data_IF_396639651494
#
_entry.id   IF_396639651494
#
_cell.length_a   1.000
_cell.length_b   1.000
_cell.length_c   1.000
_cell.angle_alpha   90.00
_cell.angle_beta   90.00
_cell.angle_gamma   90.00
#
_symmetry.space_group_name_H-M   'P 1'
#
loop_
_entity.id
_entity.type
_entity.pdbx_description
1 polymer ?
#
# COMPACT_ATOMS: atom_id res chain seq x y z
N UNK A 1 -20.01 -2.01 9.54
CA UNK A 1 -18.71 -2.55 9.87
C UNK A 1 -17.98 -2.21 8.53
N UNK A 2 -16.94 -1.84 8.15
CA UNK A 2 -15.98 -1.75 6.71
C UNK A 2 -16.04 -2.54 6.35
N UNK A 3 -16.23 -3.19 5.91
CA UNK A 3 -16.15 -4.46 4.63
C UNK A 3 -14.28 -4.19 4.22
N UNK A 4 -13.75 -3.06 4.25
CA UNK A 4 -11.92 -3.48 4.09
C UNK A 4 -11.55 -3.70 4.90
N UNK A 5 -11.95 -3.35 6.48
CA UNK A 5 -11.70 -3.69 7.79
C UNK A 5 -11.19 -5.10 8.29
N UNK A 6 -12.72 -5.17 8.00
CA UNK A 6 -13.09 -6.94 7.84
C UNK A 6 -12.56 -8.02 7.28
N UNK A 7 -12.24 -7.59 5.83
CA UNK A 7 -10.78 -8.20 5.15
C UNK A 7 -9.70 -8.43 5.58
N UNK A 8 -8.85 -7.09 5.92
CA UNK A 8 -7.98 -7.03 6.35
C UNK A 8 -7.65 -7.33 7.59
N UNK A 9 -8.36 -7.14 9.14
CA UNK A 9 -8.85 -7.81 9.59
C UNK A 9 -8.55 -9.68 9.87
N UNK A 10 -8.89 -10.27 8.61
CA UNK A 10 -8.91 -11.90 8.41
C UNK A 10 -7.99 -12.11 8.31
N UNK A 11 -7.43 -11.51 7.22
CA UNK A 11 -6.10 -11.67 6.32
C UNK A 11 -4.62 -11.10 7.25
N UNK A 12 -4.67 -10.61 7.88
CA UNK A 12 -3.61 -10.19 8.83
C UNK A 12 -2.39 -11.34 9.35
N UNK A 13 -2.75 -12.15 9.79
CA UNK A 13 -2.02 -13.29 10.29
C UNK A 13 -0.91 -14.53 8.77
N UNK A 14 -1.94 -13.80 7.64
CA UNK A 14 -1.23 -14.63 6.09
C UNK A 14 -1.06 -13.46 5.22
N UNK A 15 -1.07 -12.28 5.80
CA UNK A 15 -0.72 -11.59 4.61
C UNK A 15 0.78 -11.59 4.02
N UNK A 16 1.72 -11.72 5.46
CA UNK A 16 3.03 -12.48 4.57
C UNK A 16 3.40 -13.59 3.77
N UNK A 17 2.37 -14.61 3.62
CA UNK A 17 2.34 -15.73 2.66
C UNK A 17 2.06 -15.81 1.27
N UNK A 18 1.97 -14.04 0.89
CA UNK A 18 1.61 -13.52 -0.43
C UNK A 18 3.20 -13.41 -1.26
N UNK A 19 4.27 -12.96 -0.06
CA UNK A 19 5.34 -13.06 -0.74
C UNK A 19 6.27 -14.23 -0.33
N UNK A 20 7.51 -14.52 -1.49
CA UNK A 20 8.07 -15.77 -1.24
C UNK A 20 8.73 -15.20 -0.08
N UNK A 21 9.47 -14.49 0.19
CA UNK A 21 10.28 -13.71 1.40
C UNK A 21 9.96 -12.27 1.70
N UNK A 22 9.04 -12.27 2.39
CA UNK A 22 8.38 -10.78 3.18
C UNK A 22 9.73 -10.21 3.89
N UNK A 23 10.64 -10.46 4.56
CA UNK A 23 11.79 -9.94 5.13
C UNK A 23 12.61 -9.36 3.82
N UNK A 24 12.76 -10.08 2.55
CA UNK A 24 13.73 -9.66 1.45
C UNK A 24 12.78 -8.65 0.87
N UNK A 25 11.46 -8.71 0.33
CA UNK A 25 10.79 -7.68 0.05
C UNK A 25 10.36 -6.24 0.74
N UNK A 26 10.69 -6.22 1.57
CA UNK A 26 10.19 -5.76 2.90
C UNK A 26 11.74 -4.52 2.60
N UNK A 27 13.10 -4.83 2.39
CA UNK A 27 14.59 -4.40 2.27
C UNK A 27 14.45 -3.78 0.57
N UNK A 28 13.70 -4.70 -0.33
CA UNK A 28 13.85 -4.02 -1.99
C UNK A 28 12.86 -3.01 -1.55
N UNK A 29 12.14 -2.51 -1.38
CA UNK A 29 10.96 -1.98 -1.61
C UNK A 29 11.28 -0.70 -0.96
N UNK A 30 12.04 -0.74 0.17
CA UNK A 30 12.25 0.26 1.42
C UNK A 30 13.67 1.04 0.22
N UNK A 31 14.65 0.06 -0.16
CA UNK A 31 15.49 0.84 -1.05
C UNK A 31 15.30 1.44 -2.39
N UNK A 32 13.98 0.62 -3.01
CA UNK A 32 13.27 1.20 -4.10
C UNK A 32 13.30 2.51 -3.72
N UNK A 33 12.08 2.98 -2.83
CA UNK A 33 11.57 3.91 -2.21
C UNK A 33 12.84 4.88 -1.68
N UNK A 34 13.65 4.48 -1.01
CA UNK A 34 14.96 5.14 -0.61
C UNK A 34 15.75 6.26 -2.06
N UNK A 35 15.71 5.80 -3.04
CA UNK A 35 15.80 5.72 -4.24
C UNK A 35 15.21 7.10 -4.56
N UNK A 36 13.81 6.56 -4.51
CA UNK A 36 12.92 7.67 -5.17
C UNK A 36 12.81 8.99 -4.20
N UNK A 37 12.92 8.93 -3.07
CA UNK A 37 12.96 9.94 -2.32
C UNK A 37 14.28 11.03 -2.30
N UNK A 38 15.87 10.53 -2.33
CA UNK A 38 16.89 11.19 -2.54
C UNK A 38 16.90 11.77 -3.89
N UNK A 39 16.41 11.14 -4.83
CA UNK A 39 16.32 11.64 -6.18
C UNK A 39 15.30 12.91 -6.06
N UNK A 40 14.76 13.40 -4.95
CA UNK A 40 13.62 14.44 -4.88
C UNK A 40 14.13 15.53 -3.49
N UNK A 41 15.18 14.98 -3.20
CA UNK A 41 15.69 16.27 -2.22
C UNK A 41 15.82 15.33 -0.69
N UNK A 42 15.04 14.39 -0.29
CA UNK A 42 14.45 13.89 0.72
C UNK A 42 16.11 12.76 1.54
N UNK A 43 15.92 12.97 2.75
CA UNK A 43 17.10 12.09 3.29
C UNK A 43 16.36 11.34 4.60
N UNK A 44 17.76 11.03 5.57
CA UNK A 44 16.50 10.02 6.28
C UNK A 44 16.54 11.14 7.58
N UNK A 45 16.64 12.22 7.68
CA UNK A 45 16.08 13.35 8.89
C UNK A 45 14.49 13.40 8.00
N UNK A 46 14.10 13.03 6.71
CA UNK A 46 12.82 13.17 6.58
C UNK A 46 11.30 12.53 7.49
N UNK A 47 10.49 13.50 7.60
CA UNK A 47 9.26 12.48 8.40
C UNK A 47 8.62 11.46 7.77
N UNK A 48 7.90 10.83 7.69
CA UNK A 48 7.21 9.48 6.53
C UNK A 48 6.17 9.36 7.70
N UNK A 49 4.55 9.41 6.55
CA UNK A 49 3.15 9.13 7.19
C UNK A 49 3.18 7.79 6.28
N UNK A 50 3.43 6.69 6.68
CA UNK A 50 2.61 5.48 6.07
C UNK A 50 1.13 5.40 6.47
N UNK A 51 0.28 5.63 5.55
CA UNK A 51 -1.22 6.00 6.20
C UNK A 51 -1.97 4.58 5.79
N UNK A 52 -1.47 3.70 4.85
CA UNK A 52 -1.76 2.06 4.70
C UNK A 52 -0.87 1.18 5.13
N UNK A 53 -0.40 0.80 6.17
CA UNK A 53 1.11 -0.04 6.48
C UNK A 53 0.78 -1.26 6.12
N UNK A 54 -0.51 -1.93 6.74
CA UNK A 54 -0.85 -2.79 6.83
C UNK A 54 0.25 -3.46 7.74
N UNK A 55 0.45 -4.73 7.36
CA UNK A 55 1.91 -5.53 8.37
C UNK A 55 2.90 -4.79 8.77
N UNK A 56 3.00 -4.15 7.82
CA UNK A 56 4.05 -2.62 7.99
C UNK A 56 5.70 -3.26 6.76
N UNK A 57 4.97 -3.58 5.52
CA UNK A 57 6.55 -4.11 4.76
C UNK A 57 7.01 -2.53 4.17
N UNK A 58 6.60 -1.22 3.75
CA UNK A 58 7.60 -0.46 3.41
C UNK A 58 7.80 0.45 4.92
N UNK A 59 7.25 0.67 6.07
CA UNK A 59 7.27 1.70 7.07
C UNK A 59 8.04 1.09 8.14
N UNK A 60 8.73 -0.52 8.16
CA UNK A 60 9.30 -1.04 8.38
C UNK A 60 10.55 -1.16 7.84
N UNK A 61 10.70 -1.40 6.49
CA UNK A 61 11.65 -1.44 5.43
C UNK A 61 12.61 -0.47 5.61
N UNK A 62 11.73 1.43 5.15
CA UNK A 62 12.41 2.48 5.90
C UNK A 62 12.80 3.00 7.15
N UNK A 63 11.81 2.83 7.94
CA UNK A 63 12.61 2.85 9.51
C UNK A 63 13.88 2.10 9.93
N UNK A 64 14.19 1.41 9.16
CA UNK A 64 15.39 0.34 9.00
C UNK A 64 16.26 1.06 8.31
N UNK A 65 16.01 1.88 7.11
CA UNK A 65 17.27 2.72 6.61
C UNK A 65 17.26 4.21 7.32
N UNK A 66 16.56 3.97 8.75
CA UNK A 66 16.51 5.49 8.96
C UNK A 66 16.18 6.32 8.94
N UNK A 67 14.62 6.52 8.36
CA UNK A 67 14.06 7.31 8.46
C UNK A 67 13.04 7.06 9.89
N UNK A 68 12.67 8.53 9.73
CA UNK A 68 11.37 8.87 11.13
C UNK A 68 10.46 8.60 10.62
N UNK A 69 9.82 7.25 10.65
CA UNK A 69 8.03 6.44 10.21
C UNK A 69 6.91 6.49 11.48
N UNK A 70 6.12 7.39 10.57
CA UNK A 70 4.98 6.76 11.66
C UNK A 70 4.03 5.89 10.60
N UNK A 71 3.21 5.37 11.43
CA UNK A 71 2.22 4.31 10.42
C UNK A 71 1.22 4.25 10.92
N UNK A 72 0.00 3.88 9.93
CA UNK A 72 -1.35 3.57 10.69
C UNK A 72 -2.13 2.56 9.08
N UNK A 73 -3.13 1.94 9.68
CA UNK A 73 -3.86 1.17 9.39
C UNK A 73 -5.26 1.39 9.72
N UNK A 74 -6.07 0.81 8.79
CA UNK A 74 -7.81 0.75 9.35
C UNK A 74 -7.74 -0.22 10.08
N UNK A 75 -6.91 -1.45 9.68
CA UNK A 75 -7.15 -2.60 10.31
C UNK A 75 -6.25 -2.78 11.72
N UNK A 76 -7.05 -2.55 12.67
CA UNK A 76 -6.14 -3.08 13.65
C UNK A 76 -5.46 -4.27 13.97
N UNK A 77 -5.89 -5.62 13.24
CA UNK A 77 -5.20 -6.65 13.37
C UNK A 77 -3.91 -6.34 12.71
N UNK A 78 -3.65 -5.64 11.38
CA UNK A 78 -2.41 -5.77 11.02
C UNK A 78 -2.00 -4.50 12.01
N UNK A 79 -2.23 -3.98 12.33
CA UNK A 79 -1.34 -3.13 13.15
C UNK A 79 -0.68 -4.33 13.92
N UNK A 80 -1.28 -4.70 15.05
CA UNK A 80 -0.62 -5.57 15.94
C UNK A 80 0.23 -6.60 15.16
N UNK A 81 0.32 -7.43 13.91
CA UNK A 81 1.57 -7.97 12.92
C UNK A 81 2.37 -7.10 12.72
N UNK A 82 2.27 -5.32 11.88
CA UNK A 82 3.35 -4.80 12.08
C UNK A 82 4.25 -4.39 13.59
N UNK A 83 3.98 -4.15 14.50
CA UNK A 83 3.86 -3.71 15.96
C UNK A 83 4.82 -5.42 16.10
N UNK A 84 4.68 -6.66 16.17
CA UNK A 84 5.23 -7.87 16.28
C UNK A 84 6.40 -7.74 15.34
N UNK A 85 6.83 -7.45 13.57
CA UNK A 85 7.27 -7.62 13.20
C UNK A 85 8.73 -6.08 13.11
N UNK A 86 8.08 -4.99 13.68
CA UNK A 86 8.88 -4.11 13.69
C UNK A 86 9.56 -4.37 15.23
N UNK A 87 9.23 -4.88 16.53
CA UNK A 87 10.18 -5.36 17.29
C UNK A 87 11.17 -6.59 17.11
N UNK A 88 10.77 -7.16 16.25
CA UNK A 88 11.61 -8.56 15.54
C UNK A 88 12.58 -8.39 14.60
N UNK A 89 12.49 -7.13 14.28
CA UNK A 89 13.20 -6.61 13.15
C UNK A 89 14.41 -5.33 14.29
N UNK A 90 13.89 -5.17 15.46
CA UNK A 90 14.53 -4.05 16.38
C UNK A 90 14.22 -2.48 15.45
N UNK A 91 12.97 -2.25 15.34
CA UNK A 91 12.97 -1.35 14.41
C UNK A 91 11.58 -0.08 15.60
N UNK A 92 11.86 1.08 15.55
CA UNK A 92 10.51 1.83 16.44
C UNK A 92 9.96 1.99 15.07
N UNK A 93 8.56 1.79 15.33
CA UNK A 93 7.27 2.44 14.81
C UNK A 93 6.40 2.68 15.79
N UNK A 94 6.41 3.69 15.99
CA UNK A 94 4.74 4.56 16.01
C UNK A 94 4.10 4.11 15.25
N UNK A 95 2.61 3.72 15.61
CA UNK A 95 1.39 2.60 15.19
C UNK A 95 0.28 3.59 15.45
N UNK A 96 -0.56 3.65 14.59
CA UNK A 96 -1.79 4.39 15.24
C UNK A 96 -3.25 3.77 14.37
N UNK A 97 -4.06 3.63 14.90
CA UNK A 97 -5.24 2.99 14.19
C UNK A 97 -6.10 4.14 13.07
N UNK A 98 -5.89 4.46 12.13
CA UNK A 98 -6.47 5.44 11.13
C UNK A 98 -6.88 5.07 9.87
N UNK A 99 -8.56 6.06 9.55
CA UNK A 99 -8.46 5.73 8.01
C UNK A 99 -8.13 6.53 7.73
N UNK A 100 -7.04 6.47 6.06
CA UNK A 100 -6.54 7.56 5.67
C UNK A 100 -7.87 8.40 4.97
N UNK A 101 -8.83 8.32 4.65
CA UNK A 101 -10.04 9.31 4.61
C UNK A 101 -10.04 11.03 5.76
N UNK A 102 -9.26 10.24 6.87
CA UNK A 102 -9.62 11.22 8.19
C UNK A 102 -8.17 11.45 8.91
N UNK A 103 -7.35 11.56 8.34
CA UNK A 103 -5.65 11.58 9.35
C UNK A 103 -5.95 13.01 10.11
N UNK A 104 -6.18 13.93 9.55
CA UNK A 104 -6.29 15.06 10.65
C UNK A 104 -7.25 14.29 11.75
N UNK A 105 -8.05 13.74 11.72
CA UNK A 105 -8.83 13.44 13.15
C UNK A 105 -7.39 12.89 14.34
N UNK A 106 -6.65 12.12 13.31
CA UNK A 106 -5.70 11.31 14.45
C UNK A 106 -3.91 11.63 14.55
N UNK A 107 -3.75 12.85 13.57
CA UNK A 107 -2.07 13.46 13.38
C UNK A 107 -2.95 15.20 13.46
N UNK A 108 -1.81 15.76 14.19
CA UNK A 108 -2.08 16.98 14.52
C UNK A 108 -0.75 17.60 13.84
N UNK A 109 0.01 17.05 13.49
CA UNK A 109 1.73 16.98 12.69
C UNK A 109 1.00 16.95 11.02
N UNK A 110 2.21 17.67 10.13
CA UNK A 110 2.50 17.64 8.90
C UNK A 110 3.32 16.43 8.83
N UNK A 111 3.40 15.58 7.50
CA UNK A 111 4.99 14.60 7.23
C UNK A 111 5.53 15.34 5.80
N UNK A 112 6.28 15.09 5.67
CA UNK A 112 7.26 15.53 4.51
C UNK A 112 7.53 15.01 3.21
N UNK A 113 6.84 13.75 3.48
CA UNK A 113 6.63 12.26 2.93
C UNK A 113 5.42 11.92 3.46
N UNK A 114 3.95 11.52 2.63
CA UNK A 114 3.05 10.48 2.89
C UNK A 114 2.98 9.97 1.41
N UNK A 115 2.75 8.18 2.34
CA UNK A 115 2.84 7.25 1.44
C UNK A 115 1.42 6.07 1.58
N UNK A 116 0.77 6.17 0.35
CA UNK A 116 -0.12 4.68 0.34
C UNK A 116 0.03 3.82 -0.68
N UNK A 117 0.80 2.74 0.05
CA UNK A 117 1.79 1.67 -0.96
C UNK A 117 0.33 0.39 -1.28
N UNK A 118 1.21 -0.15 -2.32
CA UNK A 118 0.35 -1.81 -2.58
C UNK A 118 -1.41 -1.70 -3.03
N UNK A 119 -1.64 -0.88 -3.61
CA UNK A 119 -3.03 -1.05 -3.93
C UNK A 119 -4.13 -0.83 -3.21
N UNK A 120 -3.48 0.43 -1.82
CA UNK A 120 -4.61 1.30 -0.82
C UNK A 120 -5.72 1.64 -1.21
N UNK A 121 -5.55 2.62 -2.03
CA UNK A 121 -6.27 3.52 -2.96
C UNK A 121 -7.24 2.93 -3.62
N UNK A 122 -7.25 1.56 -4.30
CA UNK A 122 -8.45 1.42 -4.96
C UNK A 122 -9.62 0.63 -3.72
N UNK A 123 -9.32 0.46 -3.29
CA UNK A 123 -10.17 0.71 -1.69
C UNK A 123 -11.74 1.79 -1.95
N UNK A 124 -11.25 2.74 -2.55
CA UNK A 124 -11.98 3.52 -3.00
C UNK A 124 -13.19 3.24 -3.48
N UNK A 125 -14.29 3.16 -3.09
CA UNK A 125 -15.17 2.34 -4.28
C UNK A 125 -15.78 3.50 -5.28
N UNK A 126 -16.03 5.05 -4.97
CA UNK A 126 -16.70 5.78 -5.70
C UNK A 126 -15.48 6.57 -5.88
N UNK A 127 -15.65 8.05 -6.88
CA UNK A 127 -14.97 9.04 -6.96
C UNK A 127 -14.99 10.21 -5.47
N UNK A 128 -15.99 9.93 -5.54
CA UNK A 128 -16.15 11.16 -3.84
C UNK A 128 -15.65 10.43 -2.78
N UNK A 129 -15.34 8.97 -2.41
CA UNK A 129 -14.78 8.52 -1.54
C UNK A 129 -12.97 8.38 -1.87
N UNK A 130 -12.52 8.49 -3.10
CA UNK A 130 -11.48 8.76 -3.43
C UNK A 130 -10.82 10.24 -3.72
N UNK A 131 -11.77 11.41 -3.76
CA UNK A 131 -11.58 12.08 -3.80
C UNK A 131 -11.33 12.98 -1.83
N UNK A 132 -12.29 12.22 -0.80
CA UNK A 132 -11.93 12.48 0.20
C UNK A 132 -10.86 12.09 0.99
N UNK A 133 -10.43 10.89 0.33
CA UNK A 133 -9.15 10.01 0.57
C UNK A 133 -7.91 11.19 -0.08
N UNK A 134 -7.98 11.73 -1.15
CA UNK A 134 -6.58 12.68 -1.28
C UNK A 134 -6.75 13.67 -0.93
N UNK A 135 -7.67 14.51 -0.53
CA UNK A 135 -7.61 15.44 0.22
C UNK A 135 -7.47 15.27 1.51
N UNK A 136 -7.53 14.43 2.52
CA UNK A 136 -7.30 14.26 3.53
C UNK A 136 -5.65 14.01 3.80
N UNK A 137 -5.18 12.93 2.49
CA UNK A 137 -3.63 12.52 2.45
C UNK A 137 -2.91 13.85 2.28
N UNK A 138 -3.20 14.64 1.30
CA UNK A 138 -2.82 15.63 0.65
C UNK A 138 -2.10 16.66 1.58
N UNK A 139 -3.57 16.86 2.72
CA UNK A 139 -3.69 17.58 4.40
C UNK A 139 -2.85 17.50 4.96
N UNK A 140 -2.00 16.23 5.02
CA UNK A 140 -0.80 16.12 5.64
C UNK A 140 0.25 16.23 5.77
N UNK A 141 0.67 16.30 4.52
CA UNK A 141 1.62 16.75 3.80
C UNK A 141 1.84 18.39 3.84
N UNK A 142 3.39 18.43 4.33
CA UNK A 142 4.25 19.72 4.59
C UNK A 142 4.55 20.51 3.05
N UNK A 143 4.40 21.95 3.43
CA UNK A 143 4.56 22.23 2.13
C UNK A 143 5.62 22.34 0.88
N UNK A 144 5.66 21.72 0.11
CA UNK A 144 7.19 21.06 -0.49
C UNK A 144 7.69 19.59 -0.39
N UNK A 145 6.93 18.67 0.56
CA UNK A 145 6.86 17.58 0.42
C UNK A 145 6.27 16.79 -0.75
N UNK A 146 6.17 15.38 -0.36
CA UNK A 146 5.64 14.71 -1.46
C UNK A 146 4.59 13.61 -0.82
N UNK A 147 3.30 13.10 -1.59
CA UNK A 147 3.05 12.23 -2.07
C UNK A 147 2.97 11.15 -2.52
N UNK A 148 3.30 9.99 -2.44
CA UNK A 148 3.40 8.57 -3.25
C UNK A 148 2.84 7.28 -2.88
N UNK A 149 2.55 6.91 -3.62
CA UNK A 149 1.42 5.88 -3.76
C UNK A 149 1.47 4.81 -5.43
N UNK A 150 1.73 3.66 -5.02
CA UNK A 150 1.30 2.32 -5.72
C UNK A 150 -0.23 1.89 -6.01
N UNK A 151 -0.02 1.40 -7.06
CA UNK A 151 -1.70 1.13 -7.87
C UNK A 151 -1.70 0.01 -8.62
N UNK A 152 -2.13 -0.62 -8.71
CA UNK A 152 -1.81 -1.74 -10.17
C UNK A 152 -2.07 -1.18 -11.25
N UNK A 153 -1.73 -1.77 -12.39
CA UNK A 153 -2.01 -1.07 -13.83
C UNK A 153 -3.64 -1.07 -14.18
N UNK A 154 -4.43 -0.18 -13.73
CA UNK A 154 -5.78 -0.52 -14.00
C UNK A 154 -6.18 0.35 -15.60
N UNK A 155 -5.23 1.07 -15.81
CA UNK A 155 -5.75 1.32 -17.47
C UNK A 155 -5.61 0.03 -18.29
N UNK A 156 -4.65 -0.47 -18.24
CA UNK A 156 -4.17 -1.67 -18.85
C UNK A 156 -5.09 -2.96 -18.27
N UNK A 157 -5.74 -3.12 -17.08
CA UNK A 157 -6.40 -4.24 -16.46
C UNK A 157 -7.82 -3.81 -16.98
N UNK A 158 -8.26 -2.89 -17.15
CA UNK A 158 -9.65 -2.86 -17.65
C UNK A 158 -9.83 -2.93 -19.11
N UNK A 159 -8.63 -2.57 -19.70
CA UNK A 159 -8.94 -2.92 -21.61
C UNK A 159 -9.37 -4.44 -21.56
N UNK A 160 -8.66 -5.32 -20.94
CA UNK A 160 -9.08 -6.76 -20.34
C UNK A 160 -9.73 -7.82 -19.89
N UNK A 161 -9.74 -6.79 -18.58
CA UNK A 161 -10.55 -7.65 -17.31
C UNK A 161 -10.64 -9.12 -17.22
N UNK A 162 -8.98 -9.37 -17.16
CA UNK A 162 -8.53 -10.54 -16.74
C UNK A 162 -9.40 -11.52 -15.50
N UNK A 163 -9.65 -12.45 -15.07
CA UNK A 163 -10.84 -13.09 -14.27
C UNK A 163 -10.08 -13.66 -13.45
N UNK A 164 -8.75 -13.83 -13.69
CA UNK A 164 -7.70 -14.25 -12.73
C UNK A 164 -6.11 -14.00 -12.18
N UNK A 165 -5.83 -13.54 -11.13
CA UNK A 165 -4.34 -13.63 -11.88
C UNK A 165 -3.37 -14.98 -12.20
N UNK A 166 -1.82 -14.62 -12.50
CA UNK A 166 -1.66 -16.18 -12.47
C UNK A 166 -0.80 -16.35 -11.37
N UNK A 167 -0.90 -18.27 -10.66
CA UNK A 167 -0.99 -18.45 -9.46
C UNK A 167 0.73 -17.88 -9.40
N UNK A 168 1.10 -18.13 -7.90
CA UNK A 168 2.38 -17.70 -7.55
C UNK A 168 2.86 -19.14 -6.64
N UNK A 169 3.63 -19.94 -7.19
CA UNK A 169 3.68 -20.93 -6.33
C UNK A 169 5.66 -20.73 -5.61
N UNK A 170 5.54 -20.91 -4.36
CA UNK A 170 6.67 -20.93 -3.82
C UNK A 170 6.93 -22.42 -3.08
N UNK A 171 8.18 -22.77 -3.59
CA UNK A 171 8.52 -24.37 -2.74
C UNK A 171 9.38 -23.88 -2.08
N UNK A 172 8.55 -24.52 -0.61
CA UNK A 172 9.60 -24.78 0.86
C UNK A 172 10.28 -26.46 1.10
N UNK A 173 10.65 -26.64 2.36
CA UNK A 173 11.80 -27.91 2.23
C UNK A 173 10.65 -28.67 3.31
N UNK A 174 8.83 -28.44 2.99
CA UNK A 174 8.05 -29.39 3.58
C UNK A 174 7.11 -29.62 2.89
N UNK A 175 7.14 -28.54 0.90
CA UNK A 175 6.02 -28.85 0.31
C UNK A 175 5.87 -27.43 -0.54
N UNK A 176 4.80 -27.06 -0.85
CA UNK A 176 4.67 -26.03 -1.37
C UNK A 176 3.90 -24.75 -1.21
N UNK A 177 3.42 -23.43 -1.59
CA UNK A 177 2.61 -22.45 -1.35
C UNK A 177 1.76 -21.86 -2.52
N UNK A 178 0.68 -21.93 -2.77
CA UNK A 178 0.49 -21.58 -3.82
C UNK A 178 -0.84 -20.44 -3.55
N UNK A 179 -0.35 -18.96 -4.29
CA UNK A 179 -1.59 -17.76 -4.08
C UNK A 179 -1.96 -17.37 -5.33
N UNK A 180 -3.08 -17.08 -5.26
CA UNK A 180 -3.29 -16.69 -6.40
C UNK A 180 -4.79 -16.04 -6.13
N UNK A 181 -5.31 -14.75 -7.03
CA UNK A 181 -6.49 -14.32 -7.27
C UNK A 181 -7.60 -14.52 -8.30
N UNK A 182 -8.63 -14.69 -7.92
CA UNK A 182 -10.00 -14.50 -8.71
C UNK A 182 -10.93 -12.99 -8.76
N UNK A 183 -10.49 -12.56 -10.28
CA UNK A 183 -11.46 -11.24 -10.01
C UNK A 183 -12.65 -11.05 -10.93
N UNK A 184 -14.19 -11.09 -10.17
CA UNK A 184 -15.37 -11.00 -11.08
C UNK A 184 -16.11 -9.41 -11.19
N UNK A 185 -15.66 -8.91 -12.50
CA UNK A 185 -15.41 -7.23 -12.63
C UNK A 185 -16.92 -7.03 -13.28
N UNK A 186 -17.46 -5.76 -12.32
CA UNK A 186 -18.89 -4.91 -12.60
C UNK A 186 -18.70 -3.77 -12.84
N UNK A 187 -18.44 -3.47 -14.39
CA UNK A 187 -18.09 -2.22 -14.90
C UNK A 187 -16.50 -1.62 -14.52
N UNK A 188 -16.31 -1.02 -13.86
CA UNK A 188 -15.01 -0.39 -13.03
C UNK A 188 -14.96 -1.34 -11.70
N UNK A 189 -15.36 -1.42 -11.14
CA UNK A 189 -15.36 -2.37 -10.04
C UNK A 189 -15.17 -3.83 -10.19
N UNK A 190 -14.58 -4.46 -9.10
CA UNK A 190 -14.20 -5.94 -9.36
C UNK A 190 -14.27 -6.32 -7.71
N UNK A 191 -15.03 -7.64 -7.34
CA UNK A 191 -14.73 -8.35 -6.24
C UNK A 191 -13.38 -9.24 -6.41
N UNK A 192 -12.73 -8.94 -5.66
CA UNK A 192 -11.27 -9.48 -5.66
C UNK A 192 -11.83 -10.84 -4.78
N UNK A 193 -11.20 -12.20 -4.87
CA UNK A 193 -11.01 -13.43 -4.03
C UNK A 193 -9.62 -13.59 -4.11
N UNK A 194 -8.94 -13.82 -3.20
CA UNK A 194 -7.53 -14.26 -2.70
C UNK A 194 -7.18 -15.39 -1.90
N UNK A 195 -6.47 -16.58 -2.96
CA UNK A 195 -6.41 -18.09 -2.26
C UNK A 195 -5.32 -17.87 -1.76
N UNK A 196 -4.98 -18.69 -0.95
CA UNK A 196 -3.81 -19.20 -0.52
C UNK A 196 -3.76 -20.66 0.20
N UNK A 197 -3.31 -21.34 -0.47
CA UNK A 197 -2.68 -22.64 -0.45
C UNK A 197 -1.92 -23.03 0.13
N UNK A 198 -1.86 -23.93 1.01
CA UNK A 198 -0.70 -24.25 1.89
C UNK A 198 -0.28 -25.79 2.31
N UNK A 199 0.24 -26.39 1.12
CA UNK A 199 0.51 -27.99 1.18
C UNK A 199 1.75 -28.33 1.77
N UNK A 200 1.94 -28.34 3.07
CA UNK A 200 3.60 -28.65 3.73
C UNK A 200 3.31 -29.73 4.65
N UNK A 201 2.68 -29.55 5.39
CA UNK A 201 2.48 -31.16 6.27
C UNK A 201 0.82 -31.51 6.23
N UNK A 202 0.01 -30.61 6.04
CA UNK A 202 -1.30 -30.62 5.58
C UNK A 202 -1.79 -29.81 4.78
N UNK A 203 -2.77 -30.24 4.18
CA UNK A 203 -3.45 -28.96 2.87
C UNK A 203 -4.43 -28.13 3.54
N UNK A 204 -3.91 -27.05 3.72
CA UNK A 204 -5.12 -25.54 4.04
C UNK A 204 -5.53 -24.96 3.08
N UNK A 205 -6.44 -24.45 3.13
CA UNK A 205 -7.05 -23.26 1.98
C UNK A 205 -7.19 -22.15 3.15
N UNK A 206 -7.20 -21.34 2.33
CA UNK A 206 -7.34 -19.88 3.19
C UNK A 206 -8.25 -19.23 1.90
N UNK A 207 -8.99 -18.01 1.74
CA UNK A 207 -9.71 -17.64 0.91
C UNK A 207 -10.91 -16.10 1.96
N UNK A 208 -9.82 -14.84 1.22
CA UNK A 208 -10.59 -13.86 1.50
C UNK A 208 -10.86 -12.97 0.66
N UNK A 209 -11.76 -12.27 0.69
CA UNK A 209 -12.60 -11.27 -0.27
C UNK A 209 -12.83 -9.60 -0.13
N UNK A 210 -12.50 -9.15 -1.08
CA UNK A 210 -12.89 -7.49 -1.24
C UNK A 210 -13.45 -7.08 -2.46
N UNK A 211 -13.47 -5.84 -2.29
CA UNK A 211 -13.85 -5.40 -3.55
C UNK A 211 -13.00 -3.85 -3.60
N UNK A 212 -12.37 -4.03 -4.92
CA UNK A 212 -11.85 -2.67 -5.75
C UNK A 212 -12.61 -1.91 -6.41
N UNK A 213 -12.11 -0.67 -6.94
CA UNK A 213 -12.47 0.02 -7.78
C UNK A 213 -11.04 -0.05 -8.95
N UNK A 214 -11.47 -0.08 -10.10
CA UNK A 214 -9.99 0.58 -10.88
C UNK A 214 -10.11 1.90 -10.94
N UNK A 215 -8.81 2.74 -10.36
CA UNK A 215 -8.73 3.87 -10.66
C UNK A 215 -7.66 3.84 -11.68
N UNK A 216 -7.92 5.00 -12.64
CA UNK A 216 -7.28 5.18 -13.59
C UNK A 216 -5.46 6.33 -13.09
N UNK A 217 -5.12 6.10 -14.12
CA UNK A 217 -3.76 7.20 -13.41
C UNK A 217 -4.32 8.37 -13.87
N UNK A 218 -5.38 8.79 -15.08
CA UNK A 218 -5.71 10.20 -15.31
C UNK A 218 -6.23 10.74 -14.39
N UNK A 219 -7.69 9.96 -13.24
CA UNK A 219 -8.46 10.04 -12.56
C UNK A 219 -7.55 10.72 -11.33
N UNK A 220 -6.68 9.87 -10.82
CA UNK A 220 -5.74 10.14 -9.70
C UNK A 220 -4.94 11.11 -9.45
N UNK A 221 -4.29 11.72 -10.88
CA UNK A 221 -3.79 12.68 -11.16
C UNK A 221 -4.49 13.81 -11.48
N UNK A 222 -5.56 13.89 -11.37
CA UNK A 222 -6.59 15.01 -11.84
C UNK A 222 -6.93 15.21 -10.32
N UNK A 223 -7.46 14.46 -9.56
CA UNK A 223 -7.37 14.62 -8.04
C UNK A 223 -6.32 15.13 -7.11
N UNK A 224 -5.11 14.28 -7.66
CA UNK A 224 -3.86 15.02 -6.60
C UNK A 224 -4.01 16.42 -7.25
N UNK A 225 -3.95 17.40 -8.72
CA UNK A 225 -3.93 18.57 -8.97
C UNK A 225 -5.04 19.20 -8.38
N UNK A 226 -5.98 19.30 -8.08
CA UNK A 226 -7.06 19.24 -8.07
C UNK A 226 -7.04 19.60 -6.04
N UNK A 227 -5.97 19.26 -5.50
CA UNK A 227 -5.95 19.15 -3.85
C UNK A 227 -4.65 19.51 -3.51
N UNK A 228 -4.02 20.51 -4.59
CA UNK A 228 -2.77 21.49 -4.06
C UNK A 228 -1.40 20.63 -4.01
N UNK A 229 -1.64 19.61 -5.18
CA UNK A 229 -0.08 19.05 -5.48
C UNK A 229 0.06 19.15 -6.66
N UNK A 230 1.54 19.80 -7.27
CA UNK A 230 1.89 19.43 -8.66
C UNK A 230 2.89 18.65 -9.02
N UNK A 231 3.36 18.54 -10.38
CA UNK A 231 4.97 17.49 -10.91
C UNK A 231 4.08 15.99 -10.38
N UNK A 232 2.80 16.11 -10.82
CA UNK A 232 2.34 14.59 -10.34
C UNK A 232 2.96 13.71 -11.74
N UNK A 233 4.02 12.86 -11.48
CA UNK A 233 4.82 11.68 -11.91
C UNK A 233 4.38 10.41 -11.83
N UNK A 234 4.32 9.77 -12.98
CA UNK A 234 4.14 8.30 -12.77
C UNK A 234 5.28 7.34 -13.49
N UNK A 235 6.06 6.62 -12.65
CA UNK A 235 6.77 5.88 -12.78
C UNK A 235 6.52 4.36 -13.32
N UNK A 236 7.30 3.66 -14.24
CA UNK A 236 6.79 2.18 -14.01
C UNK A 236 7.57 1.19 -13.75
N UNK A 237 7.12 0.10 -13.51
CA UNK A 237 7.96 -0.84 -12.99
C UNK A 237 9.48 -1.30 -13.59
N UNK A 238 9.59 -0.89 -14.67
CA UNK A 238 10.66 -1.05 -15.94
C UNK A 238 11.87 -0.38 -15.32
N UNK A 239 11.17 1.14 -14.44
CA UNK A 239 12.01 2.24 -14.26
C UNK A 239 12.47 2.35 -13.12
N UNK A 240 11.46 1.04 -12.00
CA UNK A 240 11.56 2.11 -10.84
C UNK A 240 12.13 0.38 -9.85
N UNK A 241 12.10 -0.89 -10.40
CA UNK A 241 12.20 -2.14 -9.95
C UNK A 241 10.80 -2.57 -9.24
N UNK A 242 9.78 -1.40 -8.87
CA UNK A 242 8.88 -2.13 -7.95
C UNK A 242 7.35 -2.78 -8.95
N UNK A 243 6.83 -3.54 -8.18
CA UNK A 243 6.47 -4.32 -9.00
C UNK A 243 4.63 -3.90 -9.42
N UNK A 244 4.84 -2.28 -8.84
CA UNK A 244 3.41 -2.01 -9.42
C UNK A 244 3.72 -0.30 -9.88
N UNK A 245 2.85 0.22 -10.75
CA UNK A 245 3.31 1.67 -10.89
C UNK A 245 3.14 2.69 -9.75
N UNK A 246 3.98 4.12 -9.84
CA UNK A 246 4.34 4.44 -8.69
C UNK A 246 3.84 6.01 -9.15
N UNK A 247 2.68 6.65 -8.47
CA UNK A 247 2.45 8.04 -8.66
C UNK A 247 3.70 8.70 -7.52
N UNK A 248 4.04 10.02 -7.76
CA UNK A 248 4.90 10.82 -7.20
C UNK A 248 3.94 12.04 -7.30
N UNK A 249 3.90 12.79 -6.26
CA UNK A 249 3.78 14.04 -6.59
C UNK A 249 3.84 14.95 -5.45
N UNK A 250 4.31 16.42 -5.88
CA UNK A 250 4.81 17.09 -4.77
C UNK A 250 3.57 18.48 -3.99
N UNK A 251 3.47 18.61 -2.95
CA UNK A 251 2.47 19.19 -2.03
C UNK A 251 3.03 20.88 -2.37
N UNK A 252 2.35 21.68 -3.32
CA UNK A 252 2.25 23.05 -3.24
C UNK A 252 2.92 23.76 -2.00
N UNK A 253 3.70 24.85 -2.83
CA UNK A 253 4.10 26.12 -1.15
C UNK A 253 2.54 26.32 -1.25
N UNK A 254 2.55 26.92 -0.11
CA UNK A 254 1.47 27.69 0.72
C UNK A 254 1.67 29.32 0.01
#
# INVERSE_FOLDING_TARGET
>A
MNITQTFYDSMASHYDKLFENWQAATREQAVILDRLFRERGFDNTTRILDCACGIGTQAIGLASLGYSVTASDISSAELAEAKKRAEKNNVRLPLKQADFCALSENFADQFDIVIAMDNALPHMLSIDRLETAIRSITGQITSGGIFVASIRDYDALLANKPPYSPPYIHKTDLGQKVSFQTWDWNGDQYKLTQYIIEDENALFINKFSCEYRATRREELTRLLLANGCSNVVWKFPEETGFYQPIVIARKNDL
#
